data_IF_740514195829
#
_entry.id   IF_740514195829
#
_cell.length_a   1.000
_cell.length_b   1.000
_cell.length_c   1.000
_cell.angle_alpha   90.00
_cell.angle_beta   90.00
_cell.angle_gamma   90.00
#
_symmetry.space_group_name_H-M   'P 1'
#
loop_
_entity.id
_entity.type
_entity.pdbx_description
1 polymer ?
#
# COMPACT_ATOMS: atom_id res chain seq x y z
N UNK A 1 0.77 -18.14 6.23
CA UNK A 1 0.38 -17.51 7.15
C UNK A 1 1.29 -17.60 8.55
N UNK A 2 1.93 -16.55 8.33
CA UNK A 2 3.31 -16.73 9.76
C UNK A 2 2.52 -16.13 10.97
N UNK A 3 2.83 -17.78 11.96
CA UNK A 3 2.07 -17.54 13.39
C UNK A 3 2.73 -16.10 13.86
N UNK A 4 1.38 -15.59 14.52
CA UNK A 4 1.49 -14.60 15.23
C UNK A 4 2.39 -14.19 16.25
N UNK A 5 2.97 -15.12 16.80
CA UNK A 5 4.19 -15.50 18.06
C UNK A 5 5.45 -15.21 17.41
N UNK A 6 5.72 -15.42 15.75
CA UNK A 6 6.67 -15.55 14.97
C UNK A 6 6.99 -13.65 14.99
N UNK A 7 6.08 -13.05 14.33
CA UNK A 7 5.91 -11.59 14.30
C UNK A 7 6.33 -10.95 15.44
N UNK A 8 6.00 -11.40 16.95
CA UNK A 8 6.16 -10.37 18.13
C UNK A 8 7.47 -11.04 18.44
N UNK A 9 7.67 -12.30 17.94
CA UNK A 9 9.54 -12.48 18.24
C UNK A 9 10.41 -11.58 17.57
N UNK A 10 10.16 -11.41 16.01
CA UNK A 10 11.27 -10.36 15.38
C UNK A 10 10.66 -8.86 15.60
N UNK A 11 9.55 -8.45 15.77
CA UNK A 11 9.60 -7.16 15.85
C UNK A 11 9.98 -6.94 17.65
N UNK A 12 9.76 -7.25 18.60
CA UNK A 12 10.44 -6.73 19.69
C UNK A 12 11.92 -7.23 19.52
N UNK A 13 12.70 -8.31 19.06
CA UNK A 13 13.95 -8.20 18.67
C UNK A 13 14.08 -6.82 17.94
N UNK A 14 13.88 -6.61 16.65
CA UNK A 14 13.98 -5.36 15.82
C UNK A 14 13.65 -3.86 16.91
N UNK A 15 12.97 -3.92 17.56
CA UNK A 15 12.59 -2.64 18.08
C UNK A 15 13.97 -2.42 19.37
N UNK A 16 14.24 -3.29 19.84
CA UNK A 16 15.14 -3.90 21.20
C UNK A 16 16.48 -3.23 20.78
N UNK A 17 16.84 -4.19 19.57
CA UNK A 17 18.23 -3.89 18.63
C UNK A 17 18.19 -2.13 18.40
N UNK A 18 17.55 -1.55 17.70
CA UNK A 18 17.40 -0.48 17.28
C UNK A 18 17.49 0.72 18.10
N UNK A 19 16.63 0.22 19.46
CA UNK A 19 17.01 0.96 20.30
C UNK A 19 17.76 0.92 21.31
N UNK A 20 18.82 0.35 20.55
CA UNK A 20 20.20 -0.30 21.10
C UNK A 20 20.12 -1.03 23.09
N UNK A 21 19.03 -1.57 23.13
CA UNK A 21 18.41 -1.92 24.95
C UNK A 21 19.00 -3.62 24.91
N UNK A 22 19.63 -4.11 25.96
CA UNK A 22 19.73 -5.33 26.50
C UNK A 22 18.45 -6.39 26.91
N UNK A 23 18.64 -6.88 27.18
CA UNK A 23 17.06 -7.55 27.53
C UNK A 23 16.99 -7.78 28.74
N UNK A 24 18.27 -7.16 29.57
CA UNK A 24 17.82 -6.62 31.08
C UNK A 24 17.17 -4.88 31.32
N UNK A 25 17.49 -4.09 29.98
CA UNK A 25 16.97 -2.73 30.12
C UNK A 25 15.34 -3.03 29.68
N UNK A 26 15.28 -4.00 28.46
CA UNK A 26 13.52 -4.34 27.98
C UNK A 26 12.91 -4.79 29.54
N UNK A 27 13.63 -5.51 30.42
CA UNK A 27 12.54 -6.03 31.33
C UNK A 27 12.30 -4.95 32.16
N UNK A 28 13.19 -3.96 32.71
CA UNK A 28 13.18 -3.13 33.88
C UNK A 28 12.11 -2.16 33.32
N UNK A 29 12.06 -2.10 31.71
CA UNK A 29 11.69 -0.58 31.55
C UNK A 29 10.12 -1.43 30.86
N UNK A 30 9.72 -2.54 31.16
CA UNK A 30 8.59 -3.36 30.62
C UNK A 30 7.70 -3.79 32.07
N UNK A 31 8.73 -4.10 32.91
CA UNK A 31 8.06 -4.93 33.92
C UNK A 31 7.89 -6.34 33.70
N UNK A 32 8.20 -6.67 32.41
CA UNK A 32 8.21 -8.27 32.18
C UNK A 32 9.67 -8.74 31.75
N UNK A 33 9.29 -9.93 32.79
CA UNK A 33 10.87 -10.11 33.20
C UNK A 33 12.31 -10.87 32.24
N UNK A 34 13.59 -10.96 32.56
CA UNK A 34 13.96 -10.85 31.32
C UNK A 34 14.25 -12.58 30.18
N UNK A 35 14.05 -13.34 31.49
CA UNK A 35 13.72 -14.54 30.75
C UNK A 35 12.24 -15.20 29.52
N UNK A 36 10.89 -14.46 29.91
CA UNK A 36 10.10 -14.10 29.02
C UNK A 36 10.38 -13.56 28.10
N UNK A 37 11.17 -11.90 27.90
CA UNK A 37 11.56 -11.67 26.89
C UNK A 37 11.97 -12.38 25.61
N UNK A 38 13.37 -13.20 26.44
CA UNK A 38 14.35 -13.87 25.81
C UNK A 38 13.49 -15.17 25.23
N UNK A 39 12.34 -15.72 25.99
CA UNK A 39 11.19 -16.37 25.17
C UNK A 39 10.79 -15.98 24.04
N UNK A 40 10.07 -14.88 24.24
CA UNK A 40 9.05 -14.08 23.45
C UNK A 40 10.33 -13.96 21.91
N UNK A 41 11.90 -13.04 22.54
CA UNK A 41 12.31 -13.06 20.84
C UNK A 41 12.87 -14.15 20.16
N UNK A 42 13.02 -15.25 20.73
CA UNK A 42 13.28 -16.78 20.40
C UNK A 42 11.94 -17.55 19.37
N UNK A 43 10.36 -16.86 19.64
CA UNK A 43 9.44 -17.80 19.46
C UNK A 43 9.51 -18.91 20.23
N UNK A 44 10.07 -18.97 20.91
CA UNK A 44 9.52 -20.02 22.56
C UNK A 44 8.07 -20.01 23.14
N UNK A 45 7.45 -18.32 23.01
CA UNK A 45 6.53 -18.13 23.98
C UNK A 45 5.53 -17.47 23.07
N UNK A 46 4.51 -17.83 23.64
CA UNK A 46 3.59 -16.92 22.69
C UNK A 46 2.80 -16.06 24.16
N UNK A 47 2.92 -14.82 24.01
CA UNK A 47 2.62 -13.76 25.29
C UNK A 47 1.21 -13.51 25.18
N UNK A 48 0.41 -12.99 26.14
CA UNK A 48 -0.59 -12.52 26.43
C UNK A 48 -0.76 -11.79 26.17
N UNK A 49 -1.95 -11.04 25.45
CA UNK A 49 -2.62 -9.28 24.95
C UNK A 49 -1.47 -8.41 26.30
N UNK A 50 -1.99 -8.73 27.38
CA UNK A 50 -1.82 -7.92 28.46
C UNK A 50 -0.16 -7.83 28.84
N UNK A 51 1.01 -8.73 28.55
CA UNK A 51 2.22 -8.89 28.02
C UNK A 51 2.85 -8.02 26.96
N UNK A 52 1.66 -8.04 26.43
CA UNK A 52 2.29 -7.14 24.54
C UNK A 52 2.19 -5.82 25.12
N UNK A 53 0.71 -5.38 25.81
CA UNK A 53 0.62 -3.82 26.14
C UNK A 53 1.63 -3.54 27.12
N UNK A 54 2.44 -4.49 28.08
CA UNK A 54 3.15 -4.18 29.46
C UNK A 54 4.59 -3.82 28.13
N UNK A 55 5.25 -4.33 27.17
CA UNK A 55 6.16 -4.33 26.48
C UNK A 55 5.63 -3.04 25.84
N UNK A 56 4.93 -2.96 25.07
CA UNK A 56 4.25 -1.70 24.41
C UNK A 56 4.53 -0.29 25.23
N UNK A 57 4.00 -0.60 26.26
CA UNK A 57 3.70 0.93 27.23
C UNK A 57 5.30 1.18 27.82
N UNK A 58 5.81 -0.12 28.05
CA UNK A 58 7.33 -0.03 28.36
C UNK A 58 8.35 0.59 27.50
N UNK A 59 8.12 -0.11 26.28
CA UNK A 59 9.00 0.79 25.38
C UNK A 59 8.83 1.94 24.38
N UNK A 60 7.58 2.65 24.90
CA UNK A 60 7.05 3.75 24.71
C UNK A 60 6.57 3.71 22.89
N UNK A 61 6.30 2.35 22.13
CA UNK A 61 5.60 2.62 20.78
C UNK A 61 4.10 1.69 20.78
N UNK A 62 3.57 1.84 19.79
CA UNK A 62 2.38 1.39 19.71
C UNK A 62 2.15 -0.15 19.94
N UNK A 63 1.10 -0.73 20.18
CA UNK A 63 0.47 -2.02 20.50
C UNK A 63 0.76 -2.78 18.32
N UNK A 64 0.36 -2.07 17.92
CA UNK A 64 0.02 -2.65 16.83
C UNK A 64 2.22 -2.69 16.29
N UNK A 65 2.78 -2.26 16.65
CA UNK A 65 4.16 -2.16 16.67
C UNK A 65 4.83 -3.45 17.07
N UNK A 66 4.35 -4.06 17.38
CA UNK A 66 4.62 -5.87 17.70
C UNK A 66 4.23 -6.37 17.12
N UNK A 67 2.89 -6.79 16.86
CA UNK A 67 2.03 -7.34 15.85
C UNK A 67 1.87 -7.38 14.70
N UNK A 68 2.34 -5.81 13.93
CA UNK A 68 2.07 -5.81 12.51
C UNK A 68 2.96 -6.75 11.63
N UNK A 69 2.85 -7.00 10.42
CA UNK A 69 3.73 -8.01 9.74
C UNK A 69 4.79 -6.55 9.43
N UNK A 70 6.19 -6.76 9.46
CA UNK A 70 6.88 -5.81 9.52
C UNK A 70 7.17 -5.65 7.74
N UNK A 71 6.62 -4.54 7.14
CA UNK A 71 6.45 -4.96 5.98
C UNK A 71 8.34 -4.56 4.83
N UNK A 72 8.40 -5.38 4.32
CA UNK A 72 10.10 -5.24 4.12
C UNK A 72 10.37 -4.07 3.41
N UNK A 73 11.91 -3.18 3.55
CA UNK A 73 12.23 -2.20 3.15
C UNK A 73 12.01 -2.32 1.72
N UNK A 74 12.19 -3.08 1.21
CA UNK A 74 11.79 -3.29 -0.32
C UNK A 74 10.71 -4.71 -0.72
N UNK A 75 9.71 -3.68 -1.87
CA UNK A 75 8.72 -5.22 -2.43
C UNK A 75 9.05 -4.68 -3.91
N UNK A 76 9.08 -5.62 -4.76
CA UNK A 76 9.38 -6.18 -6.24
C UNK A 76 7.89 -6.84 -6.23
N UNK A 77 6.92 -6.53 -6.98
CA UNK A 77 6.09 -6.86 -7.30
C UNK A 77 6.08 -7.46 -9.18
N UNK A 78 6.05 -8.63 -9.55
CA UNK A 78 5.97 -9.08 -10.88
C UNK A 78 4.31 -9.11 -11.18
N UNK A 79 4.46 -8.53 -12.84
CA UNK A 79 2.90 -8.73 -13.21
C UNK A 79 2.39 -9.97 -13.21
N UNK A 80 3.44 -10.96 -13.10
CA UNK A 80 2.42 -12.54 -13.24
C UNK A 80 1.82 -12.31 -12.05
N UNK A 81 2.39 -12.08 -10.68
CA UNK A 81 2.05 -12.11 -9.89
C UNK A 81 0.57 -10.92 -9.19
N UNK A 82 0.29 -10.38 -10.03
CA UNK A 82 -0.63 -9.67 -10.08
C UNK A 82 -2.07 -9.94 -10.41
N UNK A 83 -2.89 -10.20 -9.93
CA UNK A 83 -4.56 -10.48 -10.37
C UNK A 83 -4.76 -8.82 -11.21
N UNK A 84 -4.99 -9.49 -12.77
CA UNK A 84 -5.63 -8.26 -13.80
C UNK A 84 -7.46 -8.15 -13.11
N UNK A 85 -7.54 -7.30 -13.11
CA UNK A 85 -8.80 -6.58 -13.42
C UNK A 85 -9.49 -6.19 -14.72
N UNK A 86 -10.53 -6.36 -15.56
CA UNK A 86 -10.66 -5.71 -17.17
C UNK A 86 -12.08 -5.58 -16.92
N UNK A 87 -12.27 -4.30 -17.98
CA UNK A 87 -13.91 -3.79 -18.27
C UNK A 87 -13.63 -3.57 -19.98
N UNK A 88 -14.75 -3.11 -20.16
CA UNK A 88 -15.16 -3.07 -21.48
C UNK A 88 -14.61 -4.26 -22.63
N UNK A 89 -15.06 -5.26 -21.89
CA UNK A 89 -15.25 -6.48 -22.72
C UNK A 89 -13.29 -6.97 -22.55
N UNK A 90 -12.99 -6.15 -22.19
CA UNK A 90 -11.81 -6.95 -21.72
C UNK A 90 -10.10 -5.66 -22.66
N UNK A 91 -11.10 -4.37 -23.30
CA UNK A 91 -9.88 -3.45 -23.59
C UNK A 91 -9.28 -2.25 -22.47
N UNK A 92 -9.86 -2.55 -21.24
CA UNK A 92 -9.72 -1.91 -20.41
C UNK A 92 -9.20 -2.78 -19.03
N UNK A 93 -8.14 -2.63 -18.78
CA UNK A 93 -7.00 -3.91 -17.97
C UNK A 93 -5.89 -3.12 -17.01
N UNK A 94 -6.65 -3.19 -15.91
CA UNK A 94 -5.91 -2.29 -14.84
C UNK A 94 -5.83 -3.65 -13.73
N UNK A 95 -3.93 -3.38 -13.28
CA UNK A 95 -2.80 -4.38 -12.45
C UNK A 95 -2.59 -3.30 -11.33
N UNK A 96 -3.21 -3.85 -10.10
CA UNK A 96 -3.22 -3.16 -8.99
C UNK A 96 -1.34 -3.77 -8.27
N UNK A 97 -1.23 -2.90 -8.44
CA UNK A 97 0.52 -3.41 -8.33
C UNK A 97 0.55 -2.81 -6.34
N UNK A 98 0.13 -1.66 -6.28
CA UNK A 98 0.46 -1.08 -4.96
C UNK A 98 -1.15 -0.72 -4.49
N UNK A 99 -2.10 -2.17 -3.88
CA UNK A 99 -3.30 -1.92 -3.42
C UNK A 99 -3.59 -0.57 -2.54
N UNK A 100 -4.53 0.03 -1.79
CA UNK A 100 -4.33 0.78 -0.52
C UNK A 100 -4.19 0.24 0.16
N UNK A 101 -3.06 1.24 1.17
CA UNK A 101 -2.79 0.90 2.49
C UNK A 101 -3.00 2.09 2.87
N UNK A 102 -4.11 1.75 4.25
CA UNK A 102 -4.21 3.10 5.07
C UNK A 102 -3.60 4.31 5.76
N UNK A 103 -1.69 3.60 5.75
CA UNK A 103 -0.95 4.52 6.37
C UNK A 103 -0.48 5.45 5.31
N UNK A 104 -0.25 4.61 3.98
CA UNK A 104 0.04 5.59 3.15
C UNK A 104 -0.65 6.39 1.86
N UNK A 105 -1.86 5.97 2.35
CA UNK A 105 -3.07 6.78 1.62
C UNK A 105 -3.37 6.95 0.03
N UNK A 106 -2.15 5.60 -0.57
CA UNK A 106 -2.39 5.60 -2.08
C UNK A 106 -2.78 4.53 -2.24
N UNK A 107 -3.03 4.49 -3.65
CA UNK A 107 -3.00 3.19 -3.82
C UNK A 107 -2.62 3.48 -5.59
N UNK A 108 -1.63 2.52 -6.25
CA UNK A 108 -0.91 2.41 -7.84
C UNK A 108 -1.35 1.49 -8.62
N UNK A 109 -1.83 1.60 -9.77
CA UNK A 109 -2.41 0.87 -11.25
C UNK A 109 -0.92 1.14 -12.29
N UNK A 110 -1.06 -0.27 -12.83
CA UNK A 110 -0.74 -0.10 -14.30
C UNK A 110 -2.03 0.16 -15.18
N UNK A 111 -2.26 0.62 -15.90
CA UNK A 111 -3.53 0.42 -17.47
C UNK A 111 -2.75 -0.37 -18.62
N UNK A 112 -3.45 -0.78 -19.11
CA UNK A 112 -3.59 -0.88 -20.50
C UNK A 112 -4.78 -0.98 -21.06
N UNK A 113 -5.05 0.28 -22.32
CA UNK A 113 -6.21 0.45 -22.92
C UNK A 113 -6.07 0.17 -24.11
N UNK A 114 -6.56 -0.26 -24.63
CA UNK A 114 -6.58 -0.94 -26.28
C UNK A 114 -7.37 0.07 -27.30
N UNK A 115 -7.07 -0.05 -28.00
CA UNK A 115 -8.06 1.19 -29.43
C UNK A 115 -9.50 1.73 -29.01
N UNK A 116 -9.67 2.40 -28.97
CA UNK A 116 -11.04 2.94 -28.45
C UNK A 116 -11.57 2.35 -27.67
N UNK A 117 -10.59 1.63 -26.23
CA UNK A 117 -11.47 1.24 -25.13
C UNK A 117 -11.73 2.34 -24.38
N UNK A 118 -12.89 2.40 -23.35
CA UNK A 118 -13.32 3.33 -22.70
C UNK A 118 -13.81 3.00 -21.19
N UNK A 119 -13.21 3.51 -19.77
CA UNK A 119 -13.91 3.32 -18.92
C UNK A 119 -15.12 5.04 -18.00
N UNK A 120 -16.27 4.76 -18.08
CA UNK A 120 -16.70 5.77 -16.95
C UNK A 120 -16.26 5.16 -15.72
N UNK A 121 -15.65 6.40 -14.79
CA UNK A 121 -15.66 6.36 -13.06
C UNK A 121 -16.58 6.84 -12.14
N UNK A 122 -17.29 6.53 -11.47
CA UNK A 122 -18.24 7.03 -10.56
C UNK A 122 -16.79 8.09 -9.44
N UNK A 123 -17.26 9.23 -8.63
CA UNK A 123 -16.94 9.98 -7.92
C UNK A 123 -16.23 9.09 -7.02
N UNK A 124 -15.02 9.28 -7.10
CA UNK A 124 -14.27 8.68 -5.62
C UNK A 124 -15.04 9.20 -4.36
N UNK A 125 -13.95 9.10 -3.40
CA UNK A 125 -14.24 9.93 -2.11
C UNK A 125 -13.79 11.38 -2.33
N UNK A 126 -14.33 12.50 -1.30
CA UNK A 126 -13.88 13.49 -1.31
C UNK A 126 -12.65 14.26 -1.17
N UNK A 127 -12.12 14.93 -2.17
CA UNK A 127 -10.52 15.60 -2.45
C UNK A 127 -10.22 14.86 -2.84
N UNK A 128 -10.58 13.30 -3.11
CA UNK A 128 -9.41 11.82 -3.60
C UNK A 128 -8.62 12.74 -4.88
N UNK A 129 -7.41 12.74 -5.36
CA UNK A 129 -6.58 12.95 -6.75
C UNK A 129 -6.07 11.76 -7.46
N UNK A 130 -6.37 11.96 -8.21
CA UNK A 130 -5.23 11.01 -9.60
C UNK A 130 -4.00 11.50 -10.26
N UNK A 131 -3.24 10.88 -10.36
CA UNK A 131 -1.65 10.95 -10.88
C UNK A 131 -1.39 9.97 -12.02
N UNK A 132 -1.59 10.65 -13.43
CA UNK A 132 -1.69 9.61 -14.58
C UNK A 132 -0.17 10.23 -15.18
N UNK A 133 0.52 8.89 -15.46
CA UNK A 133 1.69 9.43 -16.50
C UNK A 133 1.58 8.30 -17.69
N UNK A 134 1.05 8.60 -18.98
CA UNK A 134 1.23 7.68 -19.91
C UNK A 134 2.76 7.81 -20.50
N UNK A 135 3.11 6.13 -20.73
CA UNK A 135 4.15 5.71 -21.53
C UNK A 135 4.60 5.10 -22.55
N UNK A 136 3.44 4.91 -22.95
CA UNK A 136 3.17 4.66 -24.49
C UNK A 136 1.43 4.84 -24.69
N UNK A 137 1.16 5.17 -26.50
CA UNK A 137 0.40 5.64 -27.03
C UNK A 137 -0.54 6.98 -26.27
N UNK A 138 -1.65 7.11 -26.51
CA UNK A 138 -2.67 8.70 -25.86
C UNK A 138 -3.99 8.14 -24.52
N UNK A 139 -3.62 9.02 -23.60
CA UNK A 139 -5.20 9.11 -22.77
C UNK A 139 -5.81 10.09 -23.20
N UNK A 140 -7.19 9.94 -23.81
CA UNK A 140 -8.13 11.52 -23.25
C UNK A 140 -8.89 11.09 -21.80
N UNK A 141 -8.67 12.15 -21.27
CA UNK A 141 -9.78 12.08 -19.27
C UNK A 141 -10.37 13.17 -20.15
N UNK A 142 -11.98 12.93 -19.62
CA UNK A 142 -12.69 13.86 -19.42
C UNK A 142 -13.04 14.02 -17.92
N UNK A 143 -13.20 15.24 -17.65
CA UNK A 143 -13.49 15.60 -16.09
C UNK A 143 -14.42 16.53 -15.97
N UNK A 144 -15.46 16.61 -15.37
CA UNK A 144 -16.61 17.82 -15.46
C UNK A 144 -16.78 17.72 -17.03
N UNK A 145 -16.76 18.96 -17.15
CA UNK A 145 -16.94 19.62 -18.48
C UNK A 145 -15.63 19.67 -19.53
N UNK A 146 -14.62 19.44 -19.24
CA UNK A 146 -13.09 19.59 -19.73
C UNK A 146 -12.59 18.38 -20.15
N UNK A 147 -12.21 18.09 -21.43
CA UNK A 147 -11.45 17.36 -22.15
C UNK A 147 -9.88 18.04 -22.18
N UNK A 148 -8.91 16.41 -21.20
CA UNK A 148 -8.14 16.51 -21.63
C UNK A 148 -7.19 15.45 -22.43
N UNK A 149 -6.05 16.03 -23.47
CA UNK A 149 -5.05 14.57 -24.26
C UNK A 149 -3.66 14.41 -23.72
N UNK A 150 -3.61 13.12 -22.86
CA UNK A 150 -1.96 12.94 -22.59
C UNK A 150 -1.10 12.11 -23.50
N UNK A 151 -0.24 12.64 -23.64
CA UNK A 151 0.56 11.77 -24.90
C UNK A 151 1.81 11.10 -23.84
N UNK A 152 1.98 10.42 -24.79
CA UNK A 152 3.42 9.58 -24.09
C UNK A 152 4.44 10.31 -23.49
N UNK A 153 4.85 10.06 -22.29
CA UNK A 153 6.03 10.55 -21.55
C UNK A 153 5.19 12.19 -21.19
N UNK A 154 4.38 12.48 -20.71
CA UNK A 154 3.32 13.38 -20.22
C UNK A 154 2.96 12.90 -18.79
N UNK A 155 2.00 13.89 -17.49
CA UNK A 155 1.38 13.51 -17.22
C UNK A 155 0.33 14.04 -16.68
N UNK A 156 -0.79 13.73 -15.90
CA UNK A 156 -2.04 14.46 -15.92
C UNK A 156 -2.02 14.53 -14.03
N UNK A 157 -2.83 15.48 -13.37
CA UNK A 157 -3.27 15.47 -12.28
C UNK A 157 -4.63 16.10 -12.38
N UNK A 158 -5.66 15.19 -11.64
CA UNK A 158 -7.31 16.04 -11.34
C UNK A 158 -7.51 15.76 -10.07
N UNK A 159 -8.57 16.00 -9.46
CA UNK A 159 -9.60 15.82 -8.88
C UNK A 159 -10.55 14.90 -9.13
N UNK A 160 -10.43 13.43 -8.37
CA UNK A 160 -11.37 12.93 -8.84
C UNK A 160 -12.35 11.86 -7.64
N UNK A 161 -12.23 13.09 -6.73
CA UNK A 161 -14.00 13.10 -6.15
C UNK A 161 -14.91 13.97 -6.78
N UNK A 162 -15.35 13.33 -8.18
CA UNK A 162 -15.99 13.93 -9.25
C UNK A 162 -16.04 12.80 -10.58
N UNK A 163 -16.92 12.30 -11.08
CA UNK A 163 -16.98 11.71 -12.15
C UNK A 163 -16.17 11.63 -13.47
N UNK A 164 -15.75 10.74 -13.95
CA UNK A 164 -14.60 11.06 -14.75
C UNK A 164 -14.71 10.14 -15.56
N UNK A 165 -14.15 9.94 -17.34
CA UNK A 165 -13.92 8.80 -18.14
C UNK A 165 -12.17 8.64 -18.45
N UNK A 166 -12.27 7.70 -18.75
CA UNK A 166 -10.72 6.87 -19.28
C UNK A 166 -10.80 7.11 -20.67
N UNK A 167 -10.33 7.19 -22.03
CA UNK A 167 -10.64 6.68 -23.07
C UNK A 167 -9.25 6.63 -24.17
N UNK A 168 -9.15 5.26 -25.01
CA UNK A 168 -7.83 5.81 -25.87
C UNK A 168 -8.13 5.93 -27.19
N UNK A 169 -8.40 7.38 -27.63
CA UNK A 169 -8.51 7.81 -28.34
C UNK A 169 -7.97 7.71 -29.49
N UNK A 170 -6.87 7.45 -29.40
CA UNK A 170 -5.55 6.70 -30.22
C UNK A 170 -5.62 5.93 -31.31
N UNK A 171 -4.33 5.24 -32.05
CA UNK A 171 -4.36 4.31 -32.93
C UNK A 171 -3.95 3.06 -32.50
N UNK A 172 -2.65 2.89 -31.01
CA UNK A 172 -2.45 1.63 -30.83
C UNK A 172 -2.54 1.96 -29.25
N UNK A 173 -2.62 0.39 -28.67
CA UNK A 173 -2.51 0.47 -27.14
C UNK A 173 -2.06 1.60 -26.42
N UNK A 174 -2.93 2.34 -25.07
CA UNK A 174 -2.25 2.82 -24.14
C UNK A 174 -1.77 2.18 -22.78
N UNK A 175 -0.69 2.66 -22.53
CA UNK A 175 -0.08 2.20 -21.35
C UNK A 175 0.00 3.18 -20.33
N UNK A 176 -0.25 3.18 -19.12
CA UNK A 176 0.28 4.40 -18.27
C UNK A 176 0.14 3.50 -16.77
N UNK A 177 1.08 4.26 -16.14
CA UNK A 177 0.70 4.55 -14.33
C UNK A 177 -0.15 5.19 -14.04
N UNK A 178 -0.95 5.18 -12.87
CA UNK A 178 -1.85 5.67 -12.32
C UNK A 178 -1.42 5.53 -10.97
N UNK A 179 -1.75 6.25 -9.91
CA UNK A 179 -1.84 6.89 -8.09
C UNK A 179 -3.15 7.17 -7.87
N UNK A 180 -3.53 6.94 -7.20
CA UNK A 180 -5.10 7.34 -6.53
C UNK A 180 -4.76 7.60 -5.17
N UNK A 181 -4.95 8.75 -4.76
CA UNK A 181 -3.91 9.88 -3.47
C UNK A 181 -5.78 9.91 -2.87
N UNK A 182 -5.73 9.86 -1.17
CA UNK A 182 -7.05 10.32 -0.69
C UNK A 182 -6.14 10.92 0.09
N UNK A 183 -6.86 12.55 0.56
CA UNK A 183 -6.76 13.54 1.63
C UNK A 183 -7.15 12.62 2.91
N UNK A 184 -6.92 13.10 4.21
CA UNK A 184 -6.69 12.53 5.24
C UNK A 184 -7.81 12.50 6.08
#
# INVERSE_FOLDING_TARGET
MEEINLIIARNLKSIRDNKKLSLEKVAELTGVSKTMIGQIERGESSPTITTIWKIANGLKISFTSLINQPQPDTKVIQKSEVQQLSEDNGKYRVYPYFPFDEERRFEMYAVEIDKGGFLASESHGEGTEEYITVYEGELTIRVNNSEHTIGSGDSIRFKADRPHTYHNSGGSLTRLSMVIYYPA
#
